data_IF_547578029405
#
_entry.id   IF_547578029405
#
_cell.length_a   1.000
_cell.length_b   1.000
_cell.length_c   1.000
_cell.angle_alpha   90.00
_cell.angle_beta   90.00
_cell.angle_gamma   90.00
#
_symmetry.space_group_name_H-M   'P 1'
#
loop_
_entity.id
_entity.type
_entity.pdbx_description
1 polymer ?
#
# COMPACT_ATOMS: atom_id res chain seq x y z
N UNK A 1 27.45 1.88 5.73
CA UNK A 1 28.66 1.07 5.80
C UNK A 1 28.28 -0.52 5.99
N UNK A 2 29.13 -1.24 5.45
CA UNK A 2 28.54 -2.52 5.82
C UNK A 2 29.75 -3.69 5.75
N UNK A 3 29.41 -4.65 6.32
CA UNK A 3 30.52 -5.35 7.56
C UNK A 3 30.13 -6.78 6.88
N UNK A 4 31.72 -7.08 5.82
CA UNK A 4 31.28 -8.69 5.69
C UNK A 4 31.95 -9.76 6.92
N UNK A 5 31.52 -10.74 7.50
CA UNK A 5 32.03 -11.01 9.17
C UNK A 5 32.09 -12.40 8.11
N UNK A 6 33.22 -13.50 7.88
CA UNK A 6 34.03 -14.35 7.87
C UNK A 6 34.70 -15.32 9.05
N UNK A 7 34.88 -16.55 8.71
CA UNK A 7 35.44 -17.58 9.68
C UNK A 7 37.33 -17.05 9.66
N UNK A 8 37.32 -16.26 8.71
CA UNK A 8 38.66 -15.94 8.44
C UNK A 8 39.25 -14.40 9.17
N UNK A 9 37.79 -13.83 8.65
CA UNK A 9 38.28 -12.07 8.74
C UNK A 9 37.28 -11.59 8.34
N UNK A 10 36.97 -9.88 9.01
CA UNK A 10 36.06 -8.89 8.97
C UNK A 10 36.43 -7.98 8.59
N UNK A 11 35.76 -7.59 7.04
CA UNK A 11 35.92 -6.42 6.57
C UNK A 11 34.85 -5.52 6.30
N UNK A 12 35.37 -3.88 6.76
CA UNK A 12 34.67 -3.02 6.49
C UNK A 12 34.50 -2.67 4.79
N UNK A 13 33.40 -1.99 4.46
CA UNK A 13 33.26 -1.24 3.40
C UNK A 13 32.15 -0.26 3.27
N UNK A 14 32.03 0.55 2.29
CA UNK A 14 30.72 1.36 1.95
C UNK A 14 29.80 0.86 0.98
N UNK A 15 28.59 0.62 1.59
CA UNK A 15 27.53 0.62 0.53
C UNK A 15 27.11 1.99 -0.38
N UNK A 16 27.38 2.07 -1.18
CA UNK A 16 26.49 2.52 -2.14
C UNK A 16 25.39 2.69 -2.96
N UNK A 17 24.33 3.21 -2.16
CA UNK A 17 22.91 2.74 -2.49
C UNK A 17 22.51 3.51 -3.44
N UNK A 18 21.41 3.48 -4.25
CA UNK A 18 20.45 3.96 -4.70
C UNK A 18 19.78 5.24 -4.04
N UNK A 19 20.00 6.14 -4.61
CA UNK A 19 18.63 7.47 -3.90
C UNK A 19 17.40 7.27 -3.77
N UNK A 20 17.17 6.78 -5.24
CA UNK A 20 15.61 6.26 -5.70
C UNK A 20 15.26 4.92 -5.47
N UNK A 21 15.35 4.52 -4.57
CA UNK A 21 14.89 2.96 -3.85
C UNK A 21 13.55 2.99 -4.33
N UNK A 22 13.20 1.52 -3.99
CA UNK A 22 11.56 1.16 -3.71
C UNK A 22 11.60 -0.29 -2.61
N UNK A 23 10.47 -0.63 -1.79
CA UNK A 23 10.68 -1.42 -1.24
C UNK A 23 10.52 -2.56 -2.40
N UNK A 24 11.51 -3.65 -1.86
CA UNK A 24 12.04 -4.84 -2.61
C UNK A 24 10.62 -5.81 -2.36
N UNK A 25 9.95 -6.41 -3.56
CA UNK A 25 8.90 -7.51 -3.28
C UNK A 25 9.20 -8.11 -2.16
N UNK A 26 8.23 -8.68 -1.56
CA UNK A 26 8.25 -9.87 -0.44
C UNK A 26 8.77 -10.44 -0.82
N UNK A 27 9.72 -11.82 -0.21
CA UNK A 27 9.89 -13.26 -0.17
C UNK A 27 8.72 -14.35 0.50
N UNK A 28 8.04 -13.39 1.32
CA UNK A 28 6.52 -14.36 1.72
C UNK A 28 5.54 -14.29 0.85
N UNK A 29 4.72 -14.65 0.86
CA UNK A 29 3.30 -15.14 0.30
C UNK A 29 2.33 -13.27 1.00
N UNK A 30 1.85 -12.83 0.14
CA UNK A 30 0.86 -11.76 0.95
C UNK A 30 -0.17 -12.17 1.46
N UNK A 31 -0.20 -12.11 2.80
CA UNK A 31 -1.70 -12.16 3.54
C UNK A 31 -2.74 -11.04 3.48
N UNK A 32 -3.71 -11.42 2.62
CA UNK A 32 -5.07 -10.53 2.67
C UNK A 32 -5.44 -10.00 4.12
N UNK A 33 -5.64 -8.66 4.42
CA UNK A 33 -6.31 -8.15 5.26
C UNK A 33 -7.36 -8.57 5.67
N UNK A 34 -7.92 -9.26 6.84
CA UNK A 34 -8.76 -10.07 7.12
C UNK A 34 -10.33 -8.56 7.92
N UNK A 35 -11.12 -9.13 8.26
CA UNK A 35 -12.41 -7.69 8.91
C UNK A 35 -12.58 -8.11 10.12
N UNK A 36 -11.87 -9.00 10.86
CA UNK A 36 -11.28 -9.33 12.18
C UNK A 36 -10.24 -8.71 12.68
N UNK A 37 -9.66 -7.86 12.11
CA UNK A 37 -8.05 -6.81 12.46
C UNK A 37 -8.84 -6.01 12.79
N UNK A 38 -10.09 -5.52 11.89
CA UNK A 38 -10.31 -4.18 12.26
C UNK A 38 -11.24 -3.83 13.50
N UNK A 39 -12.04 -5.26 14.02
CA UNK A 39 -12.86 -4.91 15.09
C UNK A 39 -11.77 -5.69 15.83
N UNK A 40 -11.13 -6.52 16.58
CA UNK A 40 -10.16 -6.80 17.65
C UNK A 40 -9.22 -5.98 17.52
N UNK A 41 -8.94 -4.91 16.85
CA UNK A 41 -8.33 -3.44 16.85
C UNK A 41 -9.30 -2.40 17.78
N UNK A 42 -10.16 -1.98 17.40
CA UNK A 42 -11.15 -1.30 17.79
C UNK A 42 -11.67 -1.98 19.46
N UNK A 43 -11.50 -2.87 19.51
CA UNK A 43 -12.58 -3.37 20.82
C UNK A 43 -10.88 -3.72 21.50
N UNK A 44 -9.25 -3.25 21.47
CA UNK A 44 -8.50 -3.01 21.91
C UNK A 44 -7.79 -1.61 22.47
N UNK A 45 -8.39 -0.48 21.77
CA UNK A 45 -8.24 0.21 21.38
C UNK A 45 -9.59 1.14 22.38
N UNK A 46 -11.05 0.31 23.05
CA UNK A 46 -11.81 0.74 23.24
C UNK A 46 -12.75 1.67 22.36
N UNK A 47 -12.97 1.41 21.26
CA UNK A 47 -13.29 2.34 20.56
C UNK A 47 -14.79 1.74 19.81
N UNK A 48 -15.64 2.16 19.42
CA UNK A 48 -17.08 1.73 18.63
C UNK A 48 -16.60 1.34 17.19
N UNK A 49 -15.84 1.41 16.27
CA UNK A 49 -15.46 1.26 15.14
C UNK A 49 -14.04 1.74 14.71
N UNK A 50 -13.42 1.68 14.07
CA UNK A 50 -12.24 1.90 12.99
C UNK A 50 -12.68 2.93 12.13
N UNK A 51 -14.20 2.98 11.19
CA UNK A 51 -14.60 3.58 10.19
C UNK A 51 -14.29 5.14 10.30
N UNK A 52 -14.17 5.54 9.37
CA UNK A 52 -14.56 7.19 9.33
C UNK A 52 -15.85 7.79 9.67
N UNK A 53 -16.10 8.10 10.64
CA UNK A 53 -17.09 9.23 10.69
C UNK A 53 -17.56 9.47 9.80
N UNK A 54 -18.92 9.79 9.37
CA UNK A 54 -20.18 10.52 8.11
C UNK A 54 -19.64 11.88 8.14
N UNK A 55 -19.21 12.77 9.31
CA UNK A 55 -18.27 13.83 8.68
C UNK A 55 -17.14 14.18 8.17
N UNK A 56 -16.31 12.97 8.15
CA UNK A 56 -15.07 13.21 7.29
C UNK A 56 -15.33 12.47 6.40
N UNK A 57 -16.51 11.59 5.66
CA UNK A 57 -16.99 10.97 4.45
C UNK A 57 -17.65 11.80 3.98
N UNK A 58 -18.38 13.15 4.28
CA UNK A 58 -19.34 14.20 3.41
C UNK A 58 -18.29 14.83 2.83
N UNK A 59 -16.96 15.19 3.66
CA UNK A 59 -16.59 15.85 3.59
C UNK A 59 -15.00 15.69 1.71
N UNK A 60 -15.62 14.49 1.76
CA UNK A 60 -14.45 13.88 0.54
C UNK A 60 -15.06 15.01 -1.01
N UNK A 61 -13.88 15.83 -1.52
CA UNK A 61 -13.60 16.22 -2.56
C UNK A 61 -14.15 15.62 -4.35
N UNK A 62 -15.45 15.51 -4.65
CA UNK A 62 -15.95 14.64 -6.03
C UNK A 62 -14.82 14.92 -7.23
N UNK A 63 -14.03 14.05 -7.41
CA UNK A 63 -12.97 14.63 -8.34
C UNK A 63 -13.50 12.82 -9.58
N UNK A 64 -14.52 12.47 -9.42
CA UNK A 64 -14.85 11.72 -10.83
C UNK A 64 -14.79 11.49 -11.89
N UNK A 65 -14.84 13.01 -12.67
CA UNK A 65 -14.54 13.60 -13.45
C UNK A 65 -13.31 13.42 -14.18
N UNK A 66 -12.44 13.72 -13.36
CA UNK A 66 -10.81 13.22 -13.98
C UNK A 66 -10.70 11.97 -13.68
N UNK A 67 -10.71 11.31 -12.56
CA UNK A 67 -10.71 10.05 -12.31
C UNK A 67 -11.25 9.07 -13.55
N UNK A 68 -12.26 9.18 -13.88
CA UNK A 68 -12.98 7.91 -15.08
C UNK A 68 -12.24 8.09 -16.52
N UNK A 69 -11.83 8.88 -16.83
CA UNK A 69 -11.11 8.93 -17.93
C UNK A 69 -9.66 7.86 -17.93
N UNK A 70 -9.14 8.22 -16.62
CA UNK A 70 -7.86 7.57 -16.68
C UNK A 70 -8.11 6.26 -16.48
N UNK A 71 -9.28 6.06 -15.72
CA UNK A 71 -9.53 4.34 -15.74
C UNK A 71 -10.21 3.66 -17.37
N UNK A 72 -10.85 4.70 -18.11
CA UNK A 72 -10.75 4.15 -19.60
C UNK A 72 -9.95 4.44 -20.61
N UNK A 73 -8.74 5.13 -20.21
CA UNK A 73 -7.55 5.07 -21.28
C UNK A 73 -6.65 4.08 -21.24
N UNK A 74 -6.41 3.73 -19.52
CA UNK A 74 -5.60 2.46 -19.24
C UNK A 74 -6.25 1.53 -19.46
N UNK A 75 -7.98 1.02 -19.25
CA UNK A 75 -7.98 0.01 -19.67
C UNK A 75 -8.23 -0.19 -21.39
N UNK A 76 -7.99 0.80 -22.25
CA UNK A 76 -7.90 0.56 -23.26
C UNK A 76 -6.49 0.61 -23.80
N UNK A 77 -5.72 1.42 -23.10
CA UNK A 77 -4.12 0.51 -23.24
C UNK A 77 -3.41 -0.31 -22.87
N UNK A 78 -4.14 -1.04 -22.22
CA UNK A 78 -3.73 -2.31 -21.53
C UNK A 78 -4.35 -3.41 -22.14
N UNK A 79 -5.61 -3.62 -22.77
CA UNK A 79 -6.26 -4.50 -23.50
C UNK A 79 -7.29 -5.06 -22.30
N UNK A 80 -6.99 -4.69 -20.98
CA UNK A 80 -7.79 -4.91 -20.09
C UNK A 80 -8.75 -4.14 -19.43
N UNK A 81 -10.19 -4.73 -19.01
CA UNK A 81 -10.99 -3.92 -18.06
C UNK A 81 -10.66 -3.67 -16.97
N UNK A 82 -10.68 -2.53 -16.37
CA UNK A 82 -10.24 -2.12 -14.56
C UNK A 82 -11.70 -1.07 -14.60
N UNK A 83 -12.33 -1.88 -14.01
CA UNK A 83 -13.56 -1.01 -12.82
C UNK A 83 -13.49 0.44 -12.55
N UNK A 84 -14.15 1.52 -12.74
CA UNK A 84 -14.36 2.44 -11.98
C UNK A 84 -14.27 2.01 -10.29
N UNK A 85 -13.95 2.28 -9.52
CA UNK A 85 -14.05 1.73 -8.12
C UNK A 85 -15.55 2.51 -7.61
N UNK A 86 -16.42 3.87 -7.92
CA UNK A 86 -17.37 4.28 -7.66
C UNK A 86 -18.67 3.24 -8.52
N UNK A 87 -18.77 1.92 -9.28
CA UNK A 87 -19.15 1.62 -9.71
C UNK A 87 -20.01 0.09 -9.18
N UNK A 88 -18.94 -0.30 -8.23
CA UNK A 88 -19.64 -1.02 -7.74
C UNK A 88 -20.32 -1.04 -6.49
#
# INVERSE_FOLDING_TARGET
MVWNVTKDDIKVRMAEVGHNTWAPPLAAPAEPPKQEDKTDMAKKLGVESLDYSDFIQAGAWDVHDVLRPIYEDASKTLGKEFPYPGDK
#
